data_IF_241057766810
#
_entry.id   IF_241057766810
#
_cell.length_a   1.000
_cell.length_b   1.000
_cell.length_c   1.000
_cell.angle_alpha   90.00
_cell.angle_beta   90.00
_cell.angle_gamma   90.00
#
_symmetry.space_group_name_H-M   'P 1'
#
loop_
_entity.id
_entity.type
_entity.pdbx_description
1 polymer ?
#
# COMPACT_ATOMS: atom_id res chain seq x y z
N UNK A 1 -1.65 -12.28 -2.16
CA UNK A 1 -2.71 -11.63 -2.04
C UNK A 1 -1.23 -11.11 -0.51
N UNK A 2 -1.09 -10.11 0.28
CA UNK A 2 -0.02 -9.42 1.10
C UNK A 2 -1.04 -8.77 2.42
N UNK A 3 -1.83 -10.15 3.19
CA UNK A 3 -2.11 -8.56 4.44
C UNK A 3 -1.51 -8.57 5.22
N UNK A 4 -1.75 -7.11 5.90
CA UNK A 4 -1.42 -6.90 7.35
C UNK A 4 -2.05 -7.69 8.52
N UNK A 5 -1.74 -8.44 8.98
CA UNK A 5 -2.54 -9.00 10.63
C UNK A 5 -2.12 -8.37 11.77
N UNK A 6 -0.81 -7.52 11.16
CA UNK A 6 -0.28 -6.62 12.59
C UNK A 6 0.37 -5.05 12.15
N UNK A 7 0.46 -4.36 12.68
CA UNK A 7 0.72 -3.14 12.31
C UNK A 7 2.65 -3.33 11.96
N UNK A 8 3.24 -3.01 11.09
CA UNK A 8 4.78 -2.71 10.29
C UNK A 8 5.27 -2.00 11.48
N UNK A 9 6.45 -2.68 12.14
CA UNK A 9 7.20 -2.06 12.95
C UNK A 9 8.83 -1.30 12.13
N UNK A 10 8.58 -1.89 11.43
CA UNK A 10 10.15 -1.50 10.17
C UNK A 10 9.54 -1.42 8.86
N UNK A 11 9.94 -1.37 7.76
CA UNK A 11 9.59 -1.46 6.27
C UNK A 11 9.33 -3.02 6.28
N UNK A 12 8.03 -2.95 5.23
CA UNK A 12 7.59 -4.40 4.75
C UNK A 12 8.00 -4.03 3.21
N UNK A 13 8.70 -4.67 2.67
CA UNK A 13 9.08 -4.68 1.20
C UNK A 13 8.60 -5.70 0.02
N UNK A 14 8.26 -5.24 -1.09
CA UNK A 14 7.49 -6.12 -1.87
C UNK A 14 8.43 -5.21 -3.02
N UNK A 15 9.67 -5.99 -4.01
CA UNK A 15 10.46 -5.59 -4.65
C UNK A 15 10.42 -6.76 -5.47
N UNK A 16 10.59 -5.78 -7.40
CA UNK A 16 10.69 -7.29 -8.22
C UNK A 16 11.62 -6.79 -9.17
N UNK A 17 12.17 -8.03 -9.63
CA UNK A 17 13.67 -7.43 -10.43
C UNK A 17 13.42 -6.34 -11.06
N UNK A 18 14.47 -5.84 -11.55
CA UNK A 18 14.62 -4.21 -12.44
C UNK A 18 13.74 -4.45 -13.86
N UNK A 19 13.71 -4.86 -13.90
CA UNK A 19 13.06 -5.34 -15.83
C UNK A 19 11.21 -5.55 -15.25
N UNK A 20 11.16 -5.79 -14.52
CA UNK A 20 9.71 -6.25 -14.17
C UNK A 20 9.00 -4.98 -12.84
N UNK A 21 7.85 -4.38 -13.75
CA UNK A 21 7.40 -3.38 -13.37
C UNK A 21 5.82 -3.62 -12.36
N UNK A 22 5.64 -3.05 -11.65
CA UNK A 22 4.86 -2.57 -11.03
C UNK A 22 3.69 -1.56 -11.21
N UNK A 23 2.19 -1.84 -11.40
CA UNK A 23 1.20 -0.43 -11.67
C UNK A 23 0.46 -1.16 -10.94
N UNK A 24 -0.58 0.24 -11.52
CA UNK A 24 -1.64 0.31 -10.69
C UNK A 24 -2.09 1.32 -9.86
N UNK A 25 -2.98 0.90 -8.39
CA UNK A 25 -3.35 1.88 -7.86
C UNK A 25 -4.10 0.90 -6.57
N UNK A 26 -3.70 1.98 -5.25
CA UNK A 26 -3.72 1.40 -4.32
C UNK A 26 -4.77 2.65 -3.19
N UNK A 27 -6.01 2.10 -2.55
CA UNK A 27 -6.68 2.87 -1.71
C UNK A 27 -5.91 3.12 -0.36
N UNK A 28 -5.46 4.33 -0.19
CA UNK A 28 -4.78 4.28 1.31
C UNK A 28 -5.70 5.37 2.14
N UNK A 29 -5.82 4.90 3.56
CA UNK A 29 -6.41 6.18 4.54
C UNK A 29 -6.16 5.59 5.37
N UNK A 30 -6.02 7.33 5.77
CA UNK A 30 -5.74 7.22 7.37
C UNK A 30 -7.38 7.20 8.25
N UNK A 31 -6.82 6.38 8.89
CA UNK A 31 -8.10 5.72 10.14
C UNK A 31 -7.27 6.28 11.60
N UNK A 32 -8.13 7.38 12.12
CA UNK A 32 -8.36 7.42 13.92
C UNK A 32 -9.52 6.49 14.06
N UNK A 33 -9.26 5.65 14.80
CA UNK A 33 -10.92 4.98 14.81
C UNK A 33 -10.95 5.16 16.60
N UNK A 34 -12.04 5.34 16.87
CA UNK A 34 -12.88 5.80 18.43
C UNK A 34 -13.88 4.94 18.72
N UNK A 35 -14.60 4.64 20.19
CA UNK A 35 -15.21 4.01 20.41
C UNK A 35 -16.08 4.39 19.65
N UNK A 36 -16.99 5.45 19.16
CA UNK A 36 -18.21 5.86 18.82
C UNK A 36 -18.64 5.65 17.73
N UNK A 37 -17.66 5.95 16.73
CA UNK A 37 -17.69 6.00 15.19
C UNK A 37 -16.80 5.28 14.01
N UNK A 38 -16.90 5.15 13.18
CA UNK A 38 -15.93 4.97 11.87
C UNK A 38 -15.21 6.59 12.06
N UNK A 39 -14.03 6.44 12.36
CA UNK A 39 -13.67 8.19 12.19
C UNK A 39 -13.14 8.86 11.09
N UNK A 40 -13.13 9.89 11.00
CA UNK A 40 -13.02 10.79 9.77
C UNK A 40 -11.34 10.50 9.45
N UNK A 41 -11.44 10.19 8.26
CA UNK A 41 -10.19 9.50 7.72
C UNK A 41 -9.99 10.31 6.28
N UNK A 42 -8.98 10.60 6.29
CA UNK A 42 -8.26 10.83 4.79
C UNK A 42 -7.95 9.45 4.07
N UNK A 43 -8.80 9.81 2.83
CA UNK A 43 -8.48 8.48 1.70
C UNK A 43 -7.66 9.13 0.65
N UNK A 44 -6.95 8.77 -0.22
CA UNK A 44 -6.25 8.82 -0.88
C UNK A 44 -5.91 7.83 -2.04
N UNK A 45 -6.13 7.99 -3.05
CA UNK A 45 -5.81 7.04 -4.53
C UNK A 45 -3.82 7.10 -4.40
N UNK A 46 -2.99 5.98 -4.14
CA UNK A 46 -1.91 5.99 -4.89
C UNK A 46 -1.69 5.09 -5.90
N UNK A 47 -1.64 6.18 -6.75
CA UNK A 47 -1.51 5.42 -8.47
C UNK A 47 0.22 5.31 -8.15
N UNK A 48 0.31 3.87 -8.46
CA UNK A 48 1.19 3.19 -8.60
C UNK A 48 2.10 3.45 -9.96
N UNK A 49 3.45 4.16 -10.42
CA UNK A 49 3.34 4.34 -11.92
C UNK A 49 4.21 3.34 -12.61
N UNK A 50 3.92 2.89 -13.53
CA UNK A 50 4.20 1.49 -14.35
C UNK A 50 6.45 1.14 -14.52
N UNK A 51 7.13 2.47 -13.47
CA UNK A 51 8.64 2.38 -13.73
C UNK A 51 8.50 2.37 -12.39
N UNK A 52 7.54 1.88 -11.52
CA UNK A 52 7.62 1.19 -10.01
C UNK A 52 8.42 -0.47 -10.04
N UNK A 53 9.23 -0.33 -9.09
CA UNK A 53 9.61 -1.73 -8.78
C UNK A 53 9.74 -2.08 -7.30
N UNK A 54 9.40 -1.03 -6.30
CA UNK A 54 9.36 -1.42 -5.01
C UNK A 54 8.10 -0.96 -4.55
N UNK A 55 7.46 -1.57 -3.20
CA UNK A 55 6.43 -1.25 -2.52
C UNK A 55 7.02 -1.08 -1.34
N UNK A 56 7.03 -0.46 -0.43
CA UNK A 56 7.37 -0.19 0.67
C UNK A 56 6.33 0.52 1.66
N UNK A 57 6.27 0.00 2.94
CA UNK A 57 4.91 -0.11 3.86
C UNK A 57 5.61 -0.21 5.17
N UNK A 58 5.38 0.94 5.65
CA UNK A 58 6.50 1.77 6.86
C UNK A 58 5.44 1.61 8.05
N UNK A 59 4.54 1.13 7.95
CA UNK A 59 3.34 0.92 9.28
C UNK A 59 2.67 2.61 9.40
N UNK A 60 3.26 3.38 8.91
CA UNK A 60 2.87 5.19 9.38
C UNK A 60 2.33 5.59 7.52
N UNK A 61 3.08 6.41 7.61
CA UNK A 61 3.01 7.08 5.90
C UNK A 61 2.22 6.55 4.82
N UNK A 62 3.33 5.21 4.72
CA UNK A 62 2.91 4.39 3.68
C UNK A 62 2.73 3.04 3.97
N UNK A 63 1.52 3.46 4.51
CA UNK A 63 0.45 2.33 5.15
C UNK A 63 1.45 1.47 5.53
N UNK A 64 0.80 -0.18 5.80
CA UNK A 64 1.16 -1.14 6.59
C UNK A 64 0.87 -1.44 8.35
N UNK A 65 -0.35 -0.84 8.55
CA UNK A 65 -1.08 -0.46 9.76
C UNK A 65 -2.19 -2.03 9.31
N UNK A 66 -2.44 -2.69 10.45
CA UNK A 66 -3.30 -3.81 10.43
C UNK A 66 -4.83 -3.52 9.51
N UNK A 67 -5.23 -4.16 9.10
CA UNK A 67 -6.41 -4.48 8.49
C UNK A 67 -5.46 -3.93 7.01
N UNK A 68 -4.86 -3.19 5.92
CA UNK A 68 -4.92 -3.22 5.32
C UNK A 68 -4.06 -4.56 3.88
N UNK A 69 -5.13 -4.32 2.83
CA UNK A 69 -4.21 -5.59 1.71
C UNK A 69 -4.33 -4.78 0.74
N UNK A 70 -3.21 -5.91 0.16
CA UNK A 70 -2.61 -5.41 -1.64
C UNK A 70 -2.80 -7.28 -2.36
N UNK A 71 -3.40 -6.64 -3.30
CA UNK A 71 -2.99 -7.70 -4.31
C UNK A 71 -2.23 -7.50 -5.96
N UNK A 72 -1.35 -8.39 -5.49
CA UNK A 72 -0.40 -8.26 -6.96
C UNK A 72 -0.71 -9.18 -8.33
N UNK A 73 -0.82 -9.13 -8.84
CA UNK A 73 -1.42 -9.86 -10.54
C UNK A 73 -0.41 -9.66 -11.22
N UNK A 74 0.16 -10.83 -12.09
CA UNK A 74 1.10 -10.57 -13.25
C UNK A 74 0.20 -10.62 -14.30
N UNK A 75 0.40 -9.55 -15.33
CA UNK A 75 -0.80 -9.34 -16.25
C UNK A 75 0.43 -10.41 -17.70
N UNK A 76 1.32 -9.82 -18.00
CA UNK A 76 2.11 -10.21 -18.82
C UNK A 76 4.00 -9.92 -18.75
N UNK A 77 4.56 -10.56 -19.38
CA UNK A 77 5.93 -10.49 -19.38
C UNK A 77 6.36 -8.98 -18.62
N UNK A 78 7.06 -9.05 -17.98
CA UNK A 78 7.91 -7.78 -17.16
C UNK A 78 6.72 -6.96 -16.33
N UNK A 79 5.46 -7.39 -16.42
CA UNK A 79 3.93 -6.38 -16.25
C UNK A 79 3.36 -6.95 -14.58
N UNK A 80 3.09 -6.65 -13.61
CA UNK A 80 2.62 -6.43 -12.36
C UNK A 80 1.68 -5.63 -12.66
N UNK A 81 0.77 -6.02 -11.64
CA UNK A 81 -0.78 -4.97 -11.43
C UNK A 81 -1.13 -5.10 -10.07
N UNK A 82 -0.76 -3.84 -9.25
CA UNK A 82 -0.65 -3.82 -7.96
C UNK A 82 -2.53 -3.35 -7.62
N UNK A 83 -3.70 -3.71 -6.79
CA UNK A 83 -4.81 -3.04 -6.16
C UNK A 83 -4.78 -3.13 -4.78
N UNK A 84 -5.79 -2.82 -4.26
CA UNK A 84 -5.60 -2.62 -3.01
C UNK A 84 -6.42 -1.89 -1.94
N UNK A 85 -6.37 -1.68 -0.73
CA UNK A 85 -6.70 -1.13 0.29
C UNK A 85 -5.66 -1.13 1.43
N UNK A 86 -5.03 0.36 1.48
CA UNK A 86 -4.00 0.27 2.57
C UNK A 86 -4.48 1.39 3.96
N UNK A 87 -3.48 0.85 4.85
CA UNK A 87 -4.27 2.17 6.21
C UNK A 87 -2.76 2.72 6.65
N UNK A 88 -2.50 3.85 6.53
CA UNK A 88 -1.46 4.58 7.08
C UNK A 88 -1.68 5.18 8.36
N UNK A 89 -1.13 6.37 8.32
CA UNK A 89 -1.20 7.34 9.99
C UNK A 89 -0.44 8.35 9.45
N UNK A 90 -0.41 9.24 9.74
CA UNK A 90 -0.17 11.06 9.35
C UNK A 90 -0.47 11.23 8.17
N UNK A 91 0.35 12.11 7.80
CA UNK A 91 0.27 12.90 6.25
C UNK A 91 1.12 11.21 5.45
N UNK A 92 0.10 11.17 4.43
CA UNK A 92 0.17 10.19 3.44
C UNK A 92 1.17 10.42 2.66
N UNK A 93 2.58 8.97 2.37
CA UNK A 93 3.17 9.54 0.77
C UNK A 93 2.60 7.94 0.51
N UNK A 94 3.33 8.29 -0.84
CA UNK A 94 3.19 7.17 -1.86
C UNK A 94 3.99 5.64 -1.38
N UNK A 95 3.57 4.61 -1.64
CA UNK A 95 4.55 3.34 -1.25
C UNK A 95 5.66 3.48 -2.25
N UNK A 96 5.25 3.72 -3.54
CA UNK A 96 5.61 2.95 -4.35
C UNK A 96 7.02 3.67 -4.72
N UNK A 97 8.11 3.10 -5.22
CA UNK A 97 9.67 3.48 -5.11
C UNK A 97 10.07 2.85 -7.01
#
# INVERSE_FOLDING_TARGET
>A
YFAFNTTQSADAVITTVTANKISGMILTATAAFNSTNLATSVTVVDAIPASTNTLTFNGGTKGGVIGGMVHIVGLKTNAWRVSGFNIGSGTLATCAS
#
